data_IF_172330657311
#
_entry.id   IF_172330657311
#
_cell.length_a   1.000
_cell.length_b   1.000
_cell.length_c   1.000
_cell.angle_alpha   90.00
_cell.angle_beta   90.00
_cell.angle_gamma   90.00
#
_symmetry.space_group_name_H-M   'P 1'
#
loop_
_entity.id
_entity.type
_entity.pdbx_description
1 polymer ?
#
# COMPACT_ATOMS: atom_id res chain seq x y z
N UNK A 1 -11.85 11.27 -11.94
CA UNK A 1 -12.43 12.44 -11.44
C UNK A 1 -13.43 12.90 -12.07
N UNK A 2 -13.79 13.05 -13.25
CA UNK A 2 -15.13 13.92 -13.76
C UNK A 2 -16.59 13.71 -13.51
N UNK A 3 -16.85 12.51 -12.59
CA UNK A 3 -18.03 12.00 -12.37
C UNK A 3 -18.37 11.22 -11.04
N UNK A 4 -17.24 11.38 -10.33
CA UNK A 4 -17.47 11.02 -8.81
C UNK A 4 -17.82 12.13 -7.65
N UNK A 5 -19.04 12.16 -7.35
CA UNK A 5 -19.35 12.98 -5.97
C UNK A 5 -17.80 12.53 -4.84
N UNK A 6 -17.17 13.30 -4.56
CA UNK A 6 -15.92 13.62 -4.15
C UNK A 6 -15.76 15.12 -2.94
N UNK A 7 -15.76 14.55 -1.55
CA UNK A 7 -15.50 15.46 -0.28
C UNK A 7 -14.49 16.65 -0.67
N UNK A 8 -13.58 15.94 -1.08
CA UNK A 8 -11.98 15.91 -1.85
C UNK A 8 -12.04 17.30 -2.48
N UNK A 9 -12.88 17.68 -3.42
CA UNK A 9 -12.63 18.54 -4.65
C UNK A 9 -14.34 19.01 -4.71
N UNK A 10 -14.12 20.03 -4.19
CA UNK A 10 -15.37 21.40 -3.83
C UNK A 10 -15.51 22.30 -5.35
N UNK A 11 -16.82 22.27 -5.97
CA UNK A 11 -16.38 23.17 -6.84
C UNK A 11 -18.35 24.02 -7.57
N UNK A 12 -18.31 25.05 -7.69
CA UNK A 12 -19.03 26.04 -8.02
C UNK A 12 -19.15 25.91 -10.05
N UNK A 13 -18.48 25.58 -10.02
CA UNK A 13 -18.22 24.82 -11.23
C UNK A 13 -17.21 23.72 -12.11
N UNK A 14 -16.98 23.26 -12.84
CA UNK A 14 -16.35 21.80 -13.13
C UNK A 14 -14.86 21.81 -12.97
N UNK A 15 -14.31 21.22 -12.14
CA UNK A 15 -13.14 21.35 -11.99
C UNK A 15 -12.49 19.74 -12.70
N UNK A 16 -11.43 20.32 -14.06
CA UNK A 16 -10.64 19.60 -14.70
C UNK A 16 -9.46 19.07 -14.31
N UNK A 17 -9.37 17.48 -14.71
CA UNK A 17 -8.06 16.82 -13.87
C UNK A 17 -6.90 17.55 -14.49
N UNK A 18 -6.83 18.69 -15.54
CA UNK A 18 -5.62 19.51 -15.87
C UNK A 18 -5.95 20.52 -14.73
N UNK A 19 -6.86 21.33 -14.19
CA UNK A 19 -6.31 21.81 -13.53
C UNK A 19 -6.46 21.47 -12.06
N UNK A 20 -6.66 20.22 -11.78
CA UNK A 20 -6.20 19.25 -10.37
C UNK A 20 -4.37 19.18 -10.39
N UNK A 21 -3.91 18.66 -11.77
CA UNK A 21 -2.47 18.98 -11.28
C UNK A 21 -1.57 20.11 -11.86
N UNK A 22 -2.31 21.07 -12.50
CA UNK A 22 -1.85 22.34 -12.39
C UNK A 22 -1.41 23.14 -10.93
N UNK A 23 -2.96 22.86 -10.09
CA UNK A 23 -2.73 23.12 -8.92
C UNK A 23 -2.19 22.53 -7.68
N UNK A 24 -1.96 21.46 -8.10
CA UNK A 24 -1.07 20.42 -7.49
C UNK A 24 0.73 20.73 -7.99
N UNK A 25 1.10 21.52 -8.36
CA UNK A 25 2.47 21.62 -9.39
C UNK A 25 2.48 23.58 -8.75
N UNK A 26 1.64 23.73 -8.40
CA UNK A 26 2.11 24.98 -7.71
C UNK A 26 2.16 25.04 -5.99
N UNK A 27 1.07 24.59 -5.91
CA UNK A 27 1.25 23.89 -4.58
C UNK A 27 2.77 23.18 -3.96
N UNK A 28 3.27 22.24 -4.65
CA UNK A 28 4.48 21.51 -4.08
C UNK A 28 5.62 22.86 -4.27
N UNK A 29 5.39 23.52 -5.59
CA UNK A 29 6.45 24.50 -5.21
C UNK A 29 6.29 26.14 -4.17
N UNK A 30 5.45 25.88 -3.75
CA UNK A 30 5.23 26.62 -2.50
C UNK A 30 5.37 25.51 -1.45
N UNK A 31 5.55 24.56 -1.31
CA UNK A 31 6.51 23.56 0.33
C UNK A 31 4.77 23.21 0.63
N UNK A 32 3.58 23.36 -0.17
CA UNK A 32 2.34 22.78 0.24
C UNK A 32 2.00 21.35 -0.12
N UNK A 33 2.38 20.18 0.81
CA UNK A 33 1.72 19.22 0.32
C UNK A 33 0.54 17.92 0.39
N UNK A 34 0.37 17.56 -0.51
CA UNK A 34 -1.47 17.31 -0.96
C UNK A 34 -2.31 16.54 0.09
N UNK A 35 -1.71 15.93 1.37
CA UNK A 35 -2.38 14.60 1.81
C UNK A 35 -3.29 15.06 3.16
N UNK A 36 -2.99 16.57 3.38
CA UNK A 36 -3.65 17.61 4.28
C UNK A 36 -4.56 18.23 3.69
N UNK A 37 -5.11 18.33 2.58
CA UNK A 37 -5.62 19.62 1.44
C UNK A 37 -6.91 18.74 1.09
N UNK A 38 -7.69 20.17 1.16
CA UNK A 38 -9.04 19.69 0.00
C UNK A 38 -8.69 20.96 -0.80
N UNK A 39 -9.14 20.42 -1.78
CA UNK A 39 -9.69 21.89 -3.22
C UNK A 39 -11.36 22.31 -3.41
N UNK A 40 -11.08 23.73 -3.01
CA UNK A 40 -12.16 24.39 -3.06
C UNK A 40 -12.11 25.70 -4.71
N UNK A 41 -13.59 25.44 -5.88
CA UNK A 41 -12.76 26.13 -6.80
C UNK A 41 -14.41 27.02 -6.77
N UNK A 42 -13.95 28.08 -6.61
CA UNK A 42 -15.33 29.44 -6.88
C UNK A 42 -15.24 30.53 -8.18
N UNK A 43 -15.80 30.73 -8.18
CA UNK A 43 -16.18 31.55 -9.59
C UNK A 43 -16.54 32.98 -8.78
N UNK A 44 -15.53 34.25 -9.22
CA UNK A 44 -15.62 35.36 -8.19
C UNK A 44 -15.59 36.17 -9.78
N UNK A 45 -16.49 37.13 -10.31
CA UNK A 45 -16.55 37.60 -11.46
C UNK A 45 -16.33 36.46 -12.93
N UNK A 46 -15.28 37.21 -13.74
CA UNK A 46 -15.24 36.42 -14.89
C UNK A 46 -13.92 35.29 -14.32
N UNK A 47 -13.42 35.64 -13.14
CA UNK A 47 -12.03 34.58 -12.77
C UNK A 47 -12.42 33.79 -11.70
N UNK A 48 -11.76 32.16 -11.95
CA UNK A 48 -11.90 31.45 -11.56
C UNK A 48 -11.06 31.45 -9.97
N UNK A 49 -11.26 31.36 -9.02
CA UNK A 49 -10.60 31.19 -7.88
C UNK A 49 -10.10 29.37 -6.79
N UNK A 50 -9.22 29.24 -6.62
CA UNK A 50 -8.55 27.99 -6.18
C UNK A 50 -8.44 28.05 -4.73
N UNK A 51 -9.14 27.58 -4.00
CA UNK A 51 -8.61 27.36 -2.66
C UNK A 51 -8.18 26.25 -2.09
N UNK A 52 -6.70 26.28 -1.95
CA UNK A 52 -6.30 24.39 -1.19
C UNK A 52 -6.31 25.18 0.28
N UNK A 53 -7.29 23.92 0.75
CA UNK A 53 -7.98 24.47 2.26
C UNK A 53 -7.28 23.15 3.10
N UNK A 54 -6.38 23.77 3.40
CA UNK A 54 -5.23 23.10 4.57
C UNK A 54 -5.95 22.54 5.79
N UNK A 55 -5.98 21.44 6.24
CA UNK A 55 -5.99 20.97 7.91
C UNK A 55 -5.46 21.21 8.96
N UNK A 56 -5.99 22.56 9.58
CA UNK A 56 -5.24 23.02 10.90
C UNK A 56 -5.95 23.79 11.77
N UNK A 57 -5.30 23.40 13.17
CA UNK A 57 -6.29 24.46 13.96
C UNK A 57 -6.26 26.15 14.02
N UNK A 58 -4.85 26.53 13.77
CA UNK A 58 -4.36 27.92 13.48
C UNK A 58 -5.87 28.09 12.59
N UNK A 59 -5.65 29.71 11.94
CA UNK A 59 -6.27 30.59 11.34
C UNK A 59 -5.66 31.32 10.74
N UNK A 60 -5.56 31.60 9.04
CA UNK A 60 -5.33 32.57 8.64
C UNK A 60 -6.36 33.74 8.68
N UNK A 61 -5.77 34.94 9.22
CA UNK A 61 -7.08 36.11 9.03
C UNK A 61 -7.66 36.36 7.74
N UNK A 62 -7.06 35.66 6.90
CA UNK A 62 -7.17 36.22 5.40
C UNK A 62 -6.27 34.53 4.45
N UNK A 63 -7.51 34.03 3.45
CA UNK A 63 -6.87 33.37 2.31
C UNK A 63 -5.46 33.73 2.30
N UNK A 64 -4.41 33.05 1.94
CA UNK A 64 -2.73 33.49 1.84
C UNK A 64 -2.67 33.74 -0.13
N UNK A 65 -2.83 34.71 -0.68
CA UNK A 65 -2.14 34.11 -2.26
C UNK A 65 -1.03 33.64 -2.57
N UNK A 66 -0.75 32.51 -3.28
CA UNK A 66 0.15 31.24 -3.68
C UNK A 66 0.43 31.86 -5.12
N UNK A 67 -0.52 32.34 -5.95
CA UNK A 67 -0.48 32.27 -7.05
C UNK A 67 -1.45 33.17 -8.26
N UNK A 68 -1.19 33.98 -9.25
CA UNK A 68 -2.11 34.34 -9.75
C UNK A 68 -1.39 34.56 -11.21
N UNK A 69 -2.71 34.51 -11.83
CA UNK A 69 -2.76 34.95 -13.01
C UNK A 69 -3.79 35.67 -13.71
N UNK A 70 -4.17 36.30 -15.22
CA UNK A 70 -5.17 37.11 -15.31
C UNK A 70 -6.46 36.46 -15.07
N UNK A 71 -6.47 35.12 -15.29
CA UNK A 71 -8.06 34.72 -15.56
C UNK A 71 -8.14 33.80 -13.77
N UNK A 72 -7.10 33.41 -12.97
CA UNK A 72 -6.91 32.51 -12.17
C UNK A 72 -6.58 33.03 -10.90
N UNK A 73 -6.70 32.82 -9.77
CA UNK A 73 -6.18 32.88 -8.19
C UNK A 73 -6.17 31.46 -7.24
N UNK A 74 -4.91 31.52 -6.94
CA UNK A 74 -4.72 30.14 -5.94
C UNK A 74 -4.18 30.78 -4.58
N UNK A 75 -4.94 30.25 -4.14
CA UNK A 75 -4.48 30.61 -2.10
C UNK A 75 -5.08 29.91 -1.45
N UNK A 76 -4.21 29.55 -0.26
CA UNK A 76 -3.94 28.89 1.12
C UNK A 76 -5.32 29.34 1.94
N UNK A 77 -5.99 28.45 2.14
CA UNK A 77 -6.93 29.01 3.38
C UNK A 77 -6.46 27.76 4.63
N UNK A 78 -6.13 28.03 5.67
CA UNK A 78 -6.51 27.36 6.97
C UNK A 78 -7.49 27.54 7.67
N UNK A 79 -7.39 26.48 8.60
CA UNK A 79 -8.39 26.28 9.50
C UNK A 79 -9.95 24.73 9.39
N UNK A 80 -9.55 23.94 8.72
CA UNK A 80 -10.83 22.90 8.34
C UNK A 80 -9.92 21.48 8.27
N UNK A 81 -10.47 20.86 9.36
CA UNK A 81 -11.02 20.91 10.28
C UNK A 81 -10.52 21.63 11.79
N UNK A 82 -10.69 22.71 12.41
CA UNK A 82 -10.30 23.03 13.11
C UNK A 82 -10.90 23.01 14.83
N UNK A 83 -12.06 22.84 15.04
CA UNK A 83 -12.29 22.22 16.15
C UNK A 83 -11.85 20.93 16.46
N UNK A 84 -12.20 19.90 15.34
CA UNK A 84 -12.04 18.72 15.42
C UNK A 84 -10.21 18.42 15.87
N UNK A 85 -9.47 19.10 15.20
CA UNK A 85 -8.29 18.77 15.46
C UNK A 85 -7.73 19.19 16.61
N UNK A 86 -8.62 20.76 17.19
CA UNK A 86 -8.34 21.67 18.58
C UNK A 86 -8.61 20.37 19.58
N UNK A 87 -9.82 19.47 19.49
CA UNK A 87 -10.44 18.64 20.43
C UNK A 87 -9.13 17.40 20.40
N UNK A 88 -8.75 16.83 19.18
CA UNK A 88 -7.69 16.11 19.43
C UNK A 88 -6.50 16.55 20.16
N UNK A 89 -5.70 17.42 19.33
CA UNK A 89 -4.70 17.88 19.94
C UNK A 89 -4.54 18.18 21.88
N UNK A 90 -6.12 17.99 22.57
CA UNK A 90 -6.02 18.40 23.79
C UNK A 90 -6.24 16.98 24.53
N UNK A 91 -6.88 15.70 23.38
CA UNK A 91 -7.12 14.44 24.06
C UNK A 91 -5.89 13.93 24.30
N UNK A 92 -4.62 14.41 22.89
CA UNK A 92 -3.34 13.28 22.88
C UNK A 92 -2.52 14.53 24.09
N UNK A 93 -2.29 16.13 24.31
CA UNK A 93 -2.03 15.98 25.44
C UNK A 93 -2.27 15.61 26.76
N UNK A 94 -3.62 15.46 26.98
CA UNK A 94 -4.28 14.37 28.06
C UNK A 94 -3.40 13.31 28.15
N UNK A 95 -3.12 12.57 27.40
CA UNK A 95 -2.89 11.58 27.49
C UNK A 95 -1.07 11.21 27.42
N UNK A 96 -0.37 11.99 26.87
CA UNK A 96 1.14 12.54 27.15
C UNK A 96 0.90 12.41 28.70
N UNK A 97 0.49 12.82 29.58
CA UNK A 97 0.63 13.61 30.82
C UNK A 97 0.60 11.61 31.80
N UNK A 98 0.04 10.74 31.00
CA UNK A 98 -0.39 9.12 31.51
C UNK A 98 0.75 8.18 30.76
N UNK A 99 2.13 9.07 30.48
CA UNK A 99 3.10 7.59 30.16
C UNK A 99 4.17 8.80 30.13
N UNK A 100 5.61 7.84 31.02
CA UNK A 100 6.86 8.17 31.15
C UNK A 100 7.99 8.40 30.11
N UNK A 101 7.70 7.36 29.03
CA UNK A 101 8.52 7.58 27.82
C UNK A 101 8.60 8.72 26.82
N UNK A 102 9.61 9.51 27.43
CA UNK A 102 10.34 10.91 26.76
C UNK A 102 10.00 11.18 24.90
N UNK A 103 10.20 9.67 24.80
CA UNK A 103 9.98 9.49 22.85
C UNK A 103 8.44 9.81 22.70
N UNK A 104 7.78 9.35 23.54
CA UNK A 104 5.81 9.47 23.22
C UNK A 104 5.72 10.74 23.51
N UNK A 105 6.31 11.28 24.65
CA UNK A 105 6.02 12.66 24.73
C UNK A 105 6.32 13.23 23.51
N UNK A 106 7.49 13.43 23.13
CA UNK A 106 7.73 14.09 22.18
C UNK A 106 7.24 13.86 21.11
N UNK A 107 6.82 12.95 20.50
CA UNK A 107 6.05 12.18 19.43
C UNK A 107 5.23 13.38 19.49
N UNK A 108 3.97 13.15 20.45
CA UNK A 108 2.59 13.33 20.59
C UNK A 108 2.94 15.34 20.16
N UNK A 109 4.07 15.67 21.22
CA UNK A 109 4.16 17.02 20.89
C UNK A 109 4.35 17.70 19.84
N UNK A 110 4.31 16.95 18.73
CA UNK A 110 5.18 17.24 17.54
C UNK A 110 3.73 16.75 16.53
N UNK A 111 3.03 15.90 16.95
CA UNK A 111 1.92 15.63 16.01
C UNK A 111 1.14 16.68 16.72
N UNK A 112 0.93 16.99 17.80
CA UNK A 112 0.07 18.08 18.05
C UNK A 112 0.18 19.51 17.20
N UNK A 113 1.93 19.58 16.91
CA UNK A 113 2.31 20.99 16.56
C UNK A 113 2.23 21.09 15.24
N UNK A 114 1.98 19.23 14.31
CA UNK A 114 1.45 19.27 12.97
C UNK A 114 0.03 19.11 12.79
N UNK A 115 -0.90 19.32 13.63
CA UNK A 115 -2.05 19.82 13.78
C UNK A 115 -2.38 20.91 14.13
N UNK A 116 -1.97 21.70 14.39
CA UNK A 116 -1.92 23.29 14.98
C UNK A 116 -1.48 23.88 13.89
N UNK A 117 -0.63 23.87 12.96
CA UNK A 117 -0.31 24.43 11.87
C UNK A 117 -0.39 23.68 10.47
N UNK A 118 -0.72 22.88 10.05
CA UNK A 118 -1.29 22.03 9.22
C UNK A 118 0.31 21.76 8.37
N UNK A 119 1.17 21.66 8.86
CA UNK A 119 2.59 21.80 8.17
C UNK A 119 3.10 20.02 8.09
N UNK A 120 2.94 19.43 6.81
CA UNK A 120 3.50 18.03 6.58
C UNK A 120 5.17 18.17 7.03
N UNK A 121 5.96 18.67 7.14
CA UNK A 121 6.97 18.21 8.01
C UNK A 121 7.08 18.44 9.20
N UNK A 122 6.66 19.42 9.64
CA UNK A 122 6.14 18.68 11.36
C UNK A 122 5.60 17.61 11.44
N UNK A 123 4.55 17.17 10.73
CA UNK A 123 3.89 15.80 10.54
C UNK A 123 4.84 14.63 10.08
N UNK A 124 5.63 14.53 9.58
CA UNK A 124 6.81 14.13 9.30
C UNK A 124 8.48 13.63 10.35
N UNK A 125 8.30 14.90 11.04
CA UNK A 125 9.29 14.86 11.63
C UNK A 125 8.68 13.73 13.27
N UNK A 126 7.07 14.31 13.52
CA UNK A 126 6.98 13.73 14.21
C UNK A 126 6.76 11.94 14.06
N UNK A 127 6.28 11.68 12.93
CA UNK A 127 6.32 10.10 12.27
C UNK A 127 7.86 10.04 12.23
N UNK A 128 8.83 10.41 12.10
CA UNK A 128 10.37 10.09 12.24
C UNK A 128 10.86 9.93 13.82
N UNK A 129 10.29 10.96 14.99
CA UNK A 129 9.96 10.14 16.13
C UNK A 129 9.60 8.58 16.41
N UNK A 130 8.13 8.87 16.11
CA UNK A 130 7.66 7.72 16.01
C UNK A 130 8.54 6.53 15.44
N UNK A 131 8.58 6.30 14.76
CA UNK A 131 9.62 5.08 14.30
C UNK A 131 10.47 4.82 14.98
N UNK A 132 11.43 5.34 15.44
CA UNK A 132 12.18 5.11 16.81
C UNK A 132 12.34 5.16 18.01
N UNK A 133 10.63 5.39 18.17
CA UNK A 133 9.89 4.83 19.90
C UNK A 133 10.65 3.42 19.71
N UNK A 134 10.70 3.51 21.41
CA UNK A 134 11.10 2.21 21.70
C UNK A 134 10.19 1.19 22.03
N UNK A 135 9.93 -0.26 22.26
CA UNK A 135 8.81 -0.92 21.71
C UNK A 135 7.89 -0.65 23.03
N UNK A 136 6.46 -0.20 23.04
CA UNK A 136 5.95 0.56 24.25
C UNK A 136 4.70 -0.92 23.83
N UNK A 137 4.13 -0.64 24.69
CA UNK A 137 3.19 -1.87 25.56
C UNK A 137 1.40 -1.13 24.45
N UNK A 138 1.51 0.05 24.24
CA UNK A 138 0.42 0.92 23.51
C UNK A 138 0.72 1.35 22.36
N UNK A 139 0.33 0.97 21.12
CA UNK A 139 0.52 1.53 19.74
C UNK A 139 -0.08 2.70 19.07
N UNK A 140 0.57 3.66 18.53
CA UNK A 140 -0.90 4.50 18.12
C UNK A 140 -0.10 5.31 16.70
N UNK A 141 -1.41 5.33 15.83
CA UNK A 141 -1.69 6.05 14.33
C UNK A 141 -2.33 7.34 14.29
N UNK A 142 -2.20 8.30 13.98
CA UNK A 142 -2.98 9.80 14.01
C UNK A 142 -2.98 10.51 13.17
N UNK A 143 -3.39 10.93 12.30
CA UNK A 143 -3.06 11.67 11.13
C UNK A 143 -3.69 11.39 9.60
N UNK A 144 -3.44 12.25 8.61
CA UNK A 144 -4.04 12.21 6.80
C UNK A 144 -2.66 11.28 6.29
N UNK A 145 -3.29 9.78 6.78
CA UNK A 145 -2.50 8.72 6.55
C UNK A 145 -2.93 8.11 5.06
N UNK A 146 -3.58 7.77 4.37
CA UNK A 146 -4.09 6.89 3.10
C UNK A 146 -4.86 7.40 2.22
N UNK A 147 -4.69 7.53 0.68
CA UNK A 147 -5.35 8.20 -0.38
C UNK A 147 -5.94 7.79 -0.47
N UNK A 148 -6.79 6.30 -0.30
CA UNK A 148 -7.16 5.17 -0.84
C UNK A 148 -8.92 6.13 -1.58
N UNK A 149 -9.05 6.78 -0.85
CA UNK A 149 -11.01 7.29 -1.22
C UNK A 149 -10.61 8.78 -1.93
N UNK A 150 -9.96 9.13 -1.93
CA UNK A 150 -9.44 10.63 -3.22
C UNK A 150 -8.96 9.70 -4.35
N UNK A 151 -10.39 10.71 -5.57
CA UNK A 151 -10.40 9.87 -6.65
C UNK A 151 -9.02 10.14 -7.85
N UNK A 152 -8.52 10.91 -7.11
CA UNK A 152 -7.43 11.35 -7.46
C UNK A 152 -5.51 10.85 -7.29
N UNK A 153 -5.80 10.20 -5.43
CA UNK A 153 -4.62 9.39 -5.31
C UNK A 153 -3.85 10.57 -4.33
N UNK A 154 -4.17 11.57 -4.50
CA UNK A 154 -3.10 12.77 -3.78
C UNK A 154 -3.57 12.81 -2.08
N UNK A 155 -4.61 12.94 -1.63
CA UNK A 155 -4.85 13.50 -0.58
C UNK A 155 -5.41 12.40 0.49
N UNK A 156 -5.33 12.27 1.74
CA UNK A 156 -5.10 11.53 2.52
C UNK A 156 -6.87 11.43 3.50
N UNK A 157 -6.90 10.59 3.97
CA UNK A 157 -7.93 10.35 5.20
C UNK A 157 -7.89 10.58 6.30
N UNK A 158 -7.94 11.35 7.25
CA UNK A 158 -7.71 11.44 8.84
C UNK A 158 -8.19 9.98 9.07
N UNK A 159 -7.30 9.54 10.01
CA UNK A 159 -7.28 8.30 11.02
C UNK A 159 -6.71 8.28 11.75
N UNK A 160 -6.93 7.53 13.21
CA UNK A 160 -7.08 7.50 14.61
C UNK A 160 -7.24 6.07 15.14
N UNK A 161 -5.77 5.29 15.47
CA UNK A 161 -5.69 3.82 15.69
C UNK A 161 -4.66 3.85 16.92
N UNK A 162 -5.31 3.31 17.99
CA UNK A 162 -4.47 2.89 19.49
C UNK A 162 -4.94 1.43 19.55
N UNK A 163 -3.67 0.80 19.59
CA UNK A 163 -3.79 -0.66 19.76
C UNK A 163 -2.56 -1.24 21.01
N UNK A 164 -2.76 -1.95 21.43
CA UNK A 164 -2.08 -3.01 22.52
C UNK A 164 -1.16 -4.23 21.83
N UNK A 165 -0.33 -4.19 22.14
CA UNK A 165 0.84 -4.58 21.47
C UNK A 165 0.64 -6.57 21.99
N UNK A 166 0.17 -7.52 21.10
CA UNK A 166 0.43 -8.54 21.31
C UNK A 166 1.74 -8.86 21.32
N UNK A 167 2.47 -9.50 22.68
CA UNK A 167 3.48 -10.09 22.53
C UNK A 167 4.31 -11.02 21.98
N UNK A 168 2.97 -12.32 21.44
CA UNK A 168 3.25 -13.62 21.15
C UNK A 168 3.25 -13.26 19.43
N UNK A 169 2.39 -12.71 19.18
CA UNK A 169 2.26 -12.04 18.06
C UNK A 169 3.38 -11.04 17.06
N UNK A 170 4.07 -10.09 18.32
CA UNK A 170 4.66 -9.62 17.58
C UNK A 170 6.34 -10.17 18.10
N UNK A 171 6.24 -10.78 18.90
CA UNK A 171 7.85 -12.34 18.41
C UNK A 171 7.85 -12.49 17.26
N UNK A 172 6.46 -13.12 16.84
CA UNK A 172 6.47 -14.42 15.39
C UNK A 172 6.71 -13.43 14.56
N UNK A 173 6.23 -11.85 14.40
CA UNK A 173 6.88 -10.94 13.05
C UNK A 173 8.21 -10.55 13.51
N UNK A 174 8.63 -9.88 14.96
CA UNK A 174 9.96 -9.93 14.86
C UNK A 174 11.19 -11.02 14.15
N UNK A 175 10.79 -12.16 14.45
CA UNK A 175 11.68 -13.51 14.22
C UNK A 175 11.61 -13.92 12.57
N UNK A 176 10.27 -13.34 11.88
CA UNK A 176 10.10 -13.17 10.26
C UNK A 176 10.88 -11.79 9.78
N UNK A 177 10.81 -10.49 10.48
CA UNK A 177 11.94 -9.66 9.85
C UNK A 177 13.07 -10.15 10.16
N UNK A 178 13.68 -10.52 11.23
CA UNK A 178 15.63 -10.75 11.48
C UNK A 178 15.67 -12.22 10.37
N UNK A 179 14.87 -12.87 9.59
CA UNK A 179 14.82 -13.89 8.64
C UNK A 179 14.57 -13.36 6.86
N UNK A 180 14.12 -12.26 7.13
CA UNK A 180 13.08 -12.04 6.12
C UNK A 180 14.22 -12.21 4.79
N UNK A 181 15.56 -11.59 4.55
CA UNK A 181 16.36 -12.26 3.68
C UNK A 181 17.18 -13.47 3.02
N UNK A 182 16.37 -14.64 3.95
CA UNK A 182 16.78 -15.91 3.95
C UNK A 182 15.54 -16.03 3.09
N UNK A 183 14.28 -15.73 2.82
CA UNK A 183 13.47 -16.23 2.29
C UNK A 183 13.51 -15.21 1.06
N UNK A 184 13.50 -14.11 0.86
CA UNK A 184 13.74 -13.12 -0.37
C UNK A 184 14.98 -13.59 -0.82
N UNK A 185 15.82 -14.50 -0.78
CA UNK A 185 17.06 -14.93 -1.38
C UNK A 185 16.18 -15.82 -2.53
N UNK A 186 15.25 -16.48 -2.26
CA UNK A 186 14.51 -17.30 -3.00
C UNK A 186 13.48 -16.84 -3.75
N UNK A 187 13.04 -15.46 -3.97
CA UNK A 187 12.64 -15.32 -4.82
C UNK A 187 12.62 -14.89 -6.46
N UNK A 188 11.41 -15.38 -7.48
CA UNK A 188 12.10 -15.95 -8.64
C UNK A 188 12.81 -14.91 -9.16
N UNK A 189 12.99 -13.69 -8.95
CA UNK A 189 13.88 -12.61 -10.14
C UNK A 189 15.61 -12.67 -8.93
N UNK A 190 15.63 -13.54 -8.10
CA UNK A 190 16.67 -13.06 -7.03
C UNK A 190 17.67 -14.43 -7.82
N UNK A 191 19.02 -14.19 -8.60
CA UNK A 191 19.77 -14.77 -8.52
C UNK A 191 20.48 -15.38 -7.69
N UNK A 192 20.14 -16.01 -7.06
CA UNK A 192 21.10 -16.96 -5.92
C UNK A 192 21.76 -17.69 -5.95
N UNK A 193 21.84 -18.51 -7.36
CA UNK A 193 22.58 -19.19 -7.81
C UNK A 193 24.37 -18.58 -8.28
N UNK A 194 24.58 -17.51 -7.64
CA UNK A 194 26.12 -17.33 -8.11
C UNK A 194 27.11 -17.76 -6.58
N UNK A 195 26.65 -18.24 -5.18
CA UNK A 195 27.20 -18.16 -4.43
C UNK A 195 27.53 -16.82 -3.24
N UNK A 196 26.92 -15.59 -3.98
CA UNK A 196 27.11 -14.72 -3.32
C UNK A 196 26.09 -14.35 -2.51
N UNK A 197 26.30 -13.53 -1.21
CA UNK A 197 25.22 -12.79 -0.16
C UNK A 197 24.02 -11.79 -1.01
N UNK A 198 24.85 -11.38 -1.55
CA UNK A 198 23.34 -10.17 -2.43
C UNK A 198 22.64 -10.48 -2.78
N UNK A 199 21.00 -9.91 -2.55
CA UNK A 199 19.71 -9.80 -2.96
C UNK A 199 19.60 -9.95 -4.43
N UNK A 200 20.75 -9.77 -5.24
CA UNK A 200 20.96 -9.36 -6.79
C UNK A 200 20.37 -7.59 -7.12
N UNK A 201 20.42 -7.73 -8.33
CA UNK A 201 20.23 -6.62 -8.41
C UNK A 201 18.37 -6.05 -8.69
N UNK A 202 17.80 -6.55 -8.60
CA UNK A 202 16.38 -6.46 -8.10
C UNK A 202 16.12 -6.33 -7.02
N UNK A 203 16.72 -6.38 -6.02
CA UNK A 203 16.41 -6.20 -4.46
C UNK A 203 17.21 -5.25 -4.17
N UNK A 204 16.79 -4.80 -2.70
CA UNK A 204 17.49 -3.70 -2.36
C UNK A 204 18.30 -4.65 -1.20
N UNK A 205 19.53 -4.15 -0.44
CA UNK A 205 20.76 -4.75 0.46
C UNK A 205 19.91 -5.76 1.26
N UNK A 206 18.72 -5.04 2.00
CA UNK A 206 18.17 -5.27 2.90
C UNK A 206 16.70 -5.42 2.46
N UNK A 207 15.86 -6.41 3.54
CA UNK A 207 14.08 -6.27 2.73
C UNK A 207 13.64 -5.15 3.64
N UNK A 208 12.93 -4.04 2.87
CA UNK A 208 12.00 -3.10 2.98
C UNK A 208 10.53 -3.14 3.97
N UNK A 209 10.76 -2.54 5.14
CA UNK A 209 9.82 -2.45 5.97
C UNK A 209 8.72 -1.43 5.38
N UNK A 210 7.14 -2.23 5.10
CA UNK A 210 6.31 -0.86 4.27
C UNK A 210 5.96 0.10 5.83
N UNK A 211 5.79 1.51 5.19
CA UNK A 211 6.36 2.43 5.88
C UNK A 211 5.33 3.51 5.24
N UNK A 212 4.91 4.63 6.05
CA UNK A 212 3.88 5.76 5.36
C UNK A 212 4.25 6.61 4.75
N UNK A 213 5.60 6.60 4.84
CA UNK A 213 6.25 7.88 4.11
C UNK A 213 7.73 7.20 3.19
N UNK A 214 8.34 7.39 1.94
CA UNK A 214 9.48 6.50 1.03
C UNK A 214 10.74 7.36 2.06
N UNK A 215 10.79 8.83 2.20
CA UNK A 215 11.90 9.33 2.50
C UNK A 215 12.44 9.32 3.88
N UNK A 216 11.10 8.43 4.72
CA UNK A 216 11.44 8.21 6.07
C UNK A 216 11.87 6.81 5.98
N UNK A 217 11.02 6.03 5.50
CA UNK A 217 11.42 4.92 5.15
C UNK A 217 12.67 4.49 4.71
N UNK A 218 13.56 5.17 3.72
CA UNK A 218 14.73 4.46 2.98
C UNK A 218 15.94 5.46 3.98
N UNK A 219 15.66 6.14 4.99
CA UNK A 219 16.68 6.89 5.85
C UNK A 219 16.86 6.86 7.17
N UNK A 220 15.44 6.19 7.82
CA UNK A 220 15.36 6.43 9.40
C UNK A 220 14.82 4.83 9.81
N UNK A 221 14.30 4.21 8.46
CA UNK A 221 13.44 2.94 8.99
C UNK A 221 11.94 2.90 8.72
N UNK A 222 11.11 1.93 9.16
CA UNK A 222 9.23 1.95 9.28
C UNK A 222 9.08 0.97 10.50
N UNK A 223 7.70 1.05 10.55
CA UNK A 223 6.87 0.55 11.71
C UNK A 223 5.45 0.21 10.84
N UNK A 224 5.72 -1.24 11.02
CA UNK A 224 4.25 -2.25 10.53
C UNK A 224 2.91 -2.55 11.53
N UNK A 225 2.17 -2.46 11.31
CA UNK A 225 1.01 -2.72 12.46
C UNK A 225 0.27 -3.85 11.66
N UNK A 226 -0.16 -4.65 12.48
CA UNK A 226 -1.19 -5.65 12.26
C UNK A 226 -2.17 -5.46 13.28
N UNK A 227 -3.30 -5.38 13.37
CA UNK A 227 -4.77 -5.61 13.77
C UNK A 227 -4.99 -6.60 14.08
N UNK A 228 -4.74 -7.39 14.64
CA UNK A 228 -5.20 -9.47 15.22
C UNK A 228 -6.43 -9.34 14.99
N UNK A 229 -6.94 -8.46 16.30
CA UNK A 229 -8.31 -8.48 16.69
C UNK A 229 -9.86 -8.28 15.61
N UNK A 230 -9.04 -8.22 14.58
CA UNK A 230 -10.18 -7.38 13.17
C UNK A 230 -9.74 -8.65 12.45
N UNK A 231 -9.21 -9.65 12.33
CA UNK A 231 -8.93 -10.78 12.12
C UNK A 231 -9.80 -12.02 12.86
N UNK A 232 -10.34 -11.87 14.08
CA UNK A 232 -11.04 -12.40 14.56
C UNK A 232 -12.56 -11.81 15.05
N UNK A 233 -13.32 -12.23 14.09
CA UNK A 233 -14.79 -12.43 13.74
C UNK A 233 -15.26 -11.03 12.95
N UNK A 234 -15.28 -11.35 11.77
CA UNK A 234 -16.95 -12.10 11.34
C UNK A 234 -17.04 -12.63 9.98
N UNK A 235 -17.79 -13.53 10.00
CA UNK A 235 -17.80 -13.88 8.19
C UNK A 235 -18.46 -12.76 7.92
N UNK A 236 -17.84 -12.47 6.79
CA UNK A 236 -18.58 -11.58 6.03
C UNK A 236 -19.69 -11.83 5.66
N UNK A 237 -20.69 -11.18 5.63
CA UNK A 237 -22.22 -11.40 5.40
C UNK A 237 -21.99 -11.57 3.90
N UNK A 238 -21.27 -11.84 2.81
CA UNK A 238 -21.09 -12.76 1.76
C UNK A 238 -20.07 -13.39 1.60
N UNK A 239 -19.27 -13.86 2.67
CA UNK A 239 -18.66 -15.15 2.55
C UNK A 239 -19.25 -16.57 2.44
N UNK A 240 -20.50 -16.51 2.93
CA UNK A 240 -21.63 -18.12 3.00
C UNK A 240 -21.74 -18.64 1.75
N UNK A 241 -21.66 -17.48 0.46
CA UNK A 241 -21.83 -18.29 -0.81
C UNK A 241 -20.22 -18.93 -1.33
N UNK A 242 -19.25 -17.77 -1.28
CA UNK A 242 -18.05 -17.71 -1.87
C UNK A 242 -17.30 -19.21 -1.07
N UNK A 243 -17.68 -18.91 0.38
CA UNK A 243 -17.47 -20.43 1.33
C UNK A 243 -17.62 -21.94 0.68
N UNK A 244 -19.10 -21.17 0.49
CA UNK A 244 -19.74 -23.10 -0.40
C UNK A 244 -19.37 -23.75 -1.34
N UNK A 245 -18.94 -22.30 -2.24
CA UNK A 245 -18.13 -22.82 -3.53
C UNK A 245 -17.19 -23.10 -3.00
N UNK A 246 -16.05 -22.91 -2.46
CA UNK A 246 -14.77 -23.23 -2.40
C UNK A 246 -14.48 -23.98 -1.39
N UNK A 247 -15.03 -24.48 -0.77
CA UNK A 247 -14.76 -25.83 0.84
C UNK A 247 -15.79 -27.03 0.50
N UNK A 248 -14.82 -28.14 0.08
CA UNK A 248 -15.13 -29.12 -0.38
C UNK A 248 -16.02 -29.74 0.99
N UNK A 249 -15.52 -29.92 2.04
CA UNK A 249 -15.26 -29.91 3.43
C UNK A 249 -15.69 -28.96 4.35
N UNK A 250 -17.49 -28.84 4.42
CA UNK A 250 -17.71 -27.96 5.74
C UNK A 250 -17.21 -27.32 6.86
N UNK A 251 -16.82 -26.44 7.07
CA UNK A 251 -16.13 -26.26 7.77
C UNK A 251 -14.19 -26.17 8.35
N UNK A 252 -13.59 -27.00 7.17
CA UNK A 252 -12.98 -27.03 6.87
C UNK A 252 -11.56 -25.86 7.48
N UNK A 253 -12.27 -24.73 6.09
CA UNK A 253 -11.68 -23.63 6.05
C UNK A 253 -11.86 -22.41 7.23
N UNK A 254 -12.59 -22.68 7.59
CA UNK A 254 -13.24 -21.85 9.05
C UNK A 254 -12.69 -22.37 10.08
N UNK A 255 -12.04 -23.68 10.30
CA UNK A 255 -11.12 -23.79 11.45
C UNK A 255 -9.73 -23.30 11.99
N UNK A 256 -9.36 -23.11 10.33
CA UNK A 256 -7.91 -22.27 10.35
C UNK A 256 -7.84 -20.57 9.89
N UNK A 257 -8.96 -20.87 9.49
CA UNK A 257 -9.01 -19.04 8.97
C UNK A 257 -8.93 -18.13 9.51
N UNK A 258 -8.46 -17.97 10.94
CA UNK A 258 -7.67 -17.45 11.57
C UNK A 258 -6.67 -16.46 11.09
N UNK A 259 -5.75 -18.15 11.35
CA UNK A 259 -4.21 -18.05 11.84
C UNK A 259 -3.77 -18.28 9.71
N UNK A 260 -4.28 -18.92 8.93
CA UNK A 260 -4.76 -18.42 7.72
C UNK A 260 -4.08 -17.54 7.05
N UNK A 261 -5.42 -16.35 7.62
CA UNK A 261 -5.63 -14.76 6.99
C UNK A 261 -4.48 -14.08 8.12
N UNK A 262 -4.39 -14.42 9.31
CA UNK A 262 -3.28 -13.70 9.27
C UNK A 262 -1.78 -13.69 9.18
N UNK A 263 -1.44 -15.12 8.91
CA UNK A 263 -0.66 -15.10 8.24
C UNK A 263 0.27 -14.45 6.58
N UNK A 264 -1.55 -14.87 5.81
CA UNK A 264 -1.27 -14.16 4.56
C UNK A 264 -1.20 -12.82 4.31
N UNK A 265 -1.87 -12.19 5.13
CA UNK A 265 -1.55 -10.33 5.18
C UNK A 265 -0.04 -10.46 5.84
N UNK A 266 0.61 -10.93 6.40
CA UNK A 266 1.75 -10.60 7.14
C UNK A 266 2.96 -11.24 5.96
N UNK A 267 2.61 -12.00 5.11
CA UNK A 267 3.26 -12.19 4.27
C UNK A 267 3.05 -11.41 3.15
N UNK A 268 2.18 -10.63 2.67
CA UNK A 268 1.79 -10.04 1.76
C UNK A 268 2.27 -8.46 2.26
N UNK A 269 2.26 -8.20 3.90
CA UNK A 269 2.69 -6.65 3.77
C UNK A 269 4.61 -6.71 3.43
N UNK A 270 5.17 -7.76 4.44
CA UNK A 270 6.31 -8.09 4.56
C UNK A 270 7.27 -8.74 3.71
N UNK A 271 6.79 -9.62 2.41
CA UNK A 271 7.21 -10.08 1.78
C UNK A 271 6.97 -9.32 0.42
N UNK A 272 5.73 -8.98 -0.15
CA UNK A 272 4.89 -8.61 -0.85
C UNK A 272 5.54 -7.31 -1.44
N UNK A 273 5.12 -5.73 0.09
CA UNK A 273 5.64 -4.85 -0.53
C UNK A 273 6.73 -4.49 0.07
N UNK A 274 7.21 -5.41 1.20
CA UNK A 274 8.82 -5.31 1.50
C UNK A 274 10.00 -5.72 0.41
N UNK A 275 9.48 -5.84 -0.31
CA UNK A 275 10.04 -6.76 -1.48
C UNK A 275 10.26 -5.86 -2.79
N UNK A 276 11.62 -5.78 -3.62
CA UNK A 276 11.33 -5.25 -5.22
C UNK A 276 12.02 -4.16 -5.05
N UNK A 277 13.10 -3.63 -5.79
CA UNK A 277 14.03 -2.40 -5.74
C UNK A 277 13.53 -1.63 -7.49
N UNK A 278 13.10 -0.47 -6.89
CA UNK A 278 12.95 0.24 -8.07
C UNK A 278 14.65 0.80 -8.55
N UNK A 279 14.49 0.84 -10.02
CA UNK A 279 15.52 1.39 -10.92
C UNK A 279 15.61 2.99 -10.95
N UNK A 280 16.58 3.50 -10.74
CA UNK A 280 16.15 4.91 -11.01
C UNK A 280 17.52 5.65 -11.27
N UNK A 281 17.32 6.90 -11.79
CA UNK A 281 18.14 8.05 -11.72
C UNK A 281 18.27 9.20 -10.99
N UNK A 282 18.71 9.61 -10.18
CA UNK A 282 18.68 10.75 -9.20
C UNK A 282 19.38 12.13 -10.30
N UNK A 283 18.50 13.04 -9.63
CA UNK A 283 18.93 14.34 -10.11
C UNK A 283 20.00 15.06 -10.21
N UNK A 284 21.22 14.37 -9.61
CA UNK A 284 22.77 14.43 -9.99
C UNK A 284 23.28 13.67 -10.88
N UNK A 285 22.67 13.19 -12.35
CA UNK A 285 22.80 11.93 -12.90
C UNK A 285 23.36 10.67 -12.40
N UNK A 286 23.46 10.28 -11.48
CA UNK A 286 23.56 9.00 -10.45
C UNK A 286 22.69 8.50 -10.76
N UNK A 287 23.21 7.01 -10.45
CA UNK A 287 22.00 6.07 -10.86
C UNK A 287 22.31 4.66 -9.20
N UNK A 288 21.32 4.02 -8.85
CA UNK A 288 21.15 3.43 -7.96
C UNK A 288 21.88 1.79 -8.35
N UNK A 289 21.92 2.01 -9.37
CA UNK A 289 22.39 0.46 -10.01
C UNK A 289 23.81 0.75 -11.29
N UNK A 290 24.19 -0.23 -11.64
CA UNK A 290 25.53 0.17 -12.43
C UNK A 290 25.30 -0.27 -14.10
N UNK A 291 25.85 1.20 -14.50
CA UNK A 291 25.48 1.44 -16.13
C UNK A 291 26.65 0.59 -17.12
N UNK A 292 27.10 0.33 -16.27
CA UNK A 292 28.87 -0.42 -17.13
C UNK A 292 28.38 -2.05 -17.10
N UNK A 293 27.38 -2.48 -16.13
CA UNK A 293 26.81 -3.70 -15.89
C UNK A 293 25.75 -3.67 -15.71
N UNK A 294 24.67 -3.54 -16.71
CA UNK A 294 23.38 -3.26 -16.46
C UNK A 294 22.94 -4.87 -16.35
N UNK A 295 21.64 -4.88 -15.22
CA UNK A 295 20.74 -6.25 -14.91
C UNK A 295 20.21 -6.96 -16.34
N UNK A 296 20.31 -8.00 -16.25
CA UNK A 296 19.33 -8.62 -17.69
C UNK A 296 18.07 -8.93 -16.46
N UNK A 297 16.71 -8.72 -17.51
CA UNK A 297 15.59 -8.84 -17.05
C UNK A 297 15.51 -10.35 -16.92
N UNK A 298 15.16 -10.75 -15.72
CA UNK A 298 14.44 -12.35 -15.41
C UNK A 298 13.41 -12.23 -15.90
N UNK A 299 12.33 -11.47 -16.90
CA UNK A 299 11.26 -11.78 -17.77
C UNK A 299 11.67 -12.17 -19.42
N UNK A 300 12.63 -10.85 -19.90
CA UNK A 300 12.49 -10.69 -21.33
C UNK A 300 14.31 -11.79 -21.83
N UNK A 301 15.14 -11.63 -20.70
CA UNK A 301 16.67 -12.50 -20.37
C UNK A 301 17.73 -11.23 -21.41
N UNK A 302 17.16 -9.96 -21.36
CA UNK A 302 17.65 -9.25 -22.15
C UNK A 302 18.59 -8.00 -21.14
N UNK A 303 19.72 -6.91 -21.29
CA UNK A 303 19.68 -5.90 -19.85
C UNK A 303 18.91 -5.29 -20.35
N UNK A 304 18.36 -4.31 -19.08
CA UNK A 304 17.45 -3.54 -19.11
C UNK A 304 17.53 -2.42 -19.74
N UNK A 305 16.89 -1.78 -20.39
CA UNK A 305 16.39 -0.84 -21.39
C UNK A 305 15.47 0.76 -20.61
N UNK A 306 15.16 0.62 -19.16
CA UNK A 306 14.19 1.57 -18.72
C UNK A 306 14.54 1.95 -17.33
N UNK A 307 14.12 2.71 -16.45
CA UNK A 307 14.42 3.10 -15.37
C UNK A 307 13.34 4.12 -15.29
N UNK A 308 13.41 4.71 -13.61
CA UNK A 308 12.49 5.95 -13.51
C UNK A 308 13.75 7.12 -13.44
N UNK A 309 12.91 7.93 -14.30
CA UNK A 309 14.07 9.32 -14.00
C UNK A 309 13.58 10.62 -13.15
N UNK A 310 14.50 11.71 -12.61
CA UNK A 310 14.67 12.65 -11.45
C UNK A 310 13.15 12.99 -11.70
N UNK A 311 12.45 12.90 -10.40
CA UNK A 311 10.84 13.13 -10.23
C UNK A 311 9.77 12.32 -10.88
N UNK A 312 10.39 10.81 -11.26
CA UNK A 312 9.13 10.31 -11.43
C UNK A 312 8.71 9.24 -10.46
N UNK A 313 7.56 8.96 -10.37
CA UNK A 313 7.31 7.96 -9.02
C UNK A 313 6.82 6.60 -9.57
N UNK A 314 6.30 6.01 -8.79
CA UNK A 314 5.33 4.61 -9.16
C UNK A 314 4.09 5.10 -9.90
N UNK A 315 3.05 5.99 -8.61
CA UNK A 315 2.23 6.33 -8.92
C UNK A 315 2.14 7.17 -10.45
N UNK A 316 2.89 8.12 -10.23
CA UNK A 316 2.98 8.82 -11.98
C UNK A 316 3.14 7.95 -12.87
N UNK A 317 4.02 6.88 -13.22
CA UNK A 317 4.27 5.84 -14.13
C UNK A 317 3.44 5.25 -14.31
N UNK A 318 2.89 4.30 -13.74
CA UNK A 318 2.16 3.30 -13.68
C UNK A 318 0.09 3.67 -13.68
N UNK A 319 -0.10 4.89 -12.98
CA UNK A 319 -1.56 5.78 -12.98
C UNK A 319 -2.32 4.64 -12.58
N UNK A 320 -3.29 5.14 -13.16
CA UNK A 320 -4.96 4.61 -12.85
C UNK A 320 -4.10 2.89 -12.42
N UNK A 321 -3.31 2.08 -12.59
CA UNK A 321 -3.11 0.68 -12.66
C UNK A 321 -2.10 0.31 -11.46
N UNK A 322 -1.26 1.72 -10.88
CA UNK A 322 -0.55 1.44 -10.07
C UNK A 322 -0.85 0.86 -8.50
N UNK A 323 -1.79 1.25 -8.03
CA UNK A 323 -2.64 0.23 -6.52
C UNK A 323 -2.43 -1.34 -7.15
N UNK A 324 -3.22 -1.14 -8.17
CA UNK A 324 -3.77 -3.21 -8.87
C UNK A 324 -2.27 -4.15 -9.14
N UNK A 325 -1.22 -2.99 -9.64
CA UNK A 325 -0.03 -3.75 -9.81
C UNK A 325 0.38 -4.20 -8.73
N UNK A 326 0.78 -3.03 -7.69
CA UNK A 326 1.58 -3.04 -6.59
C UNK A 326 0.98 -4.43 -5.58
N UNK A 327 -0.70 -4.67 -5.50
CA UNK A 327 -1.61 -5.43 -5.06
C UNK A 327 -1.14 -6.40 -5.15
N UNK A 328 -1.37 -6.73 -6.35
CA UNK A 328 -1.36 -7.99 -7.46
C UNK A 328 0.07 -8.52 -6.97
N UNK A 329 1.27 -8.20 -6.97
CA UNK A 329 2.30 -8.30 -6.41
C UNK A 329 2.81 -8.79 -5.36
N UNK A 330 2.26 -8.10 -4.53
CA UNK A 330 2.57 -8.79 -2.82
C UNK A 330 1.95 -9.70 -2.76
N UNK A 331 0.36 -9.95 -2.85
CA UNK A 331 -0.78 -11.23 -2.75
C UNK A 331 0.36 -12.42 -3.35
N UNK A 332 1.16 -12.40 -4.99
CA UNK A 332 1.69 -13.34 -5.88
C UNK A 332 2.59 -13.94 -5.00
N UNK A 333 3.19 -13.29 -4.21
CA UNK A 333 5.07 -13.30 -3.35
C UNK A 333 4.37 -14.36 -2.30
N UNK A 334 3.52 -13.29 -1.59
CA UNK A 334 3.12 -13.97 -0.44
C UNK A 334 2.84 -15.28 -0.49
N UNK A 335 1.78 -15.70 -1.47
CA UNK A 335 1.56 -16.90 -2.07
C UNK A 335 2.54 -18.16 -2.60
N UNK A 336 3.59 -17.11 -3.16
CA UNK A 336 4.57 -18.07 -3.61
C UNK A 336 5.49 -18.92 -2.42
N UNK A 337 5.43 -17.99 -1.21
CA UNK A 337 6.74 -18.16 -0.60
C UNK A 337 5.93 -18.90 0.74
N UNK A 338 4.44 -19.44 0.72
CA UNK A 338 3.89 -20.50 1.69
C UNK A 338 4.37 -22.01 1.40
N UNK A 339 5.00 -21.84 0.45
CA UNK A 339 5.18 -23.22 -0.34
C UNK A 339 6.52 -23.70 0.83
N UNK A 340 7.59 -23.24 1.42
CA UNK A 340 8.43 -23.08 2.10
C UNK A 340 8.22 -23.33 3.31
N UNK A 341 8.35 -24.86 3.97
CA UNK A 341 8.57 -25.29 5.23
C UNK A 341 8.98 -24.79 5.96
N UNK A 342 9.79 -23.96 6.13
CA UNK A 342 10.81 -23.23 7.26
C UNK A 342 10.08 -22.03 7.44
N UNK A 343 9.39 -21.47 6.94
CA UNK A 343 8.93 -20.27 7.01
C UNK A 343 7.97 -20.68 7.76
N UNK A 344 7.05 -21.79 7.75
CA UNK A 344 5.87 -22.29 8.74
C UNK A 344 6.46 -22.41 9.76
N UNK A 345 7.89 -22.92 10.23
CA UNK A 345 8.42 -23.27 11.63
C UNK A 345 8.52 -21.78 12.42
N UNK A 346 9.08 -21.41 11.51
CA UNK A 346 8.98 -19.77 12.33
C UNK A 346 8.16 -19.34 12.85
N UNK A 347 7.13 -19.20 11.99
CA UNK A 347 5.57 -18.82 12.85
C UNK A 347 4.79 -19.76 13.51
N UNK A 348 5.99 -20.86 13.97
CA UNK A 348 5.27 -21.61 15.33
C UNK A 348 4.24 -22.78 14.78
N UNK A 349 4.46 -23.11 13.29
CA UNK A 349 3.94 -24.47 12.53
C UNK A 349 4.30 -25.34 12.27
N UNK A 350 4.38 -26.52 12.84
CA UNK A 350 4.91 -27.90 12.72
C UNK A 350 4.13 -29.09 12.31
N UNK A 351 4.65 -29.84 11.73
CA UNK A 351 3.62 -30.99 11.59
C UNK A 351 3.39 -32.05 12.93
N UNK A 352 4.23 -31.64 13.97
CA UNK A 352 3.63 -31.95 15.36
C UNK A 352 2.66 -31.11 16.23
N UNK A 353 2.05 -29.86 15.65
CA UNK A 353 1.09 -29.34 15.91
C UNK A 353 -0.09 -29.46 15.78
N UNK A 354 -1.00 -28.81 16.53
CA UNK A 354 -2.01 -29.13 16.10
C UNK A 354 -2.96 -28.36 14.67
N UNK A 355 -1.64 -27.38 14.21
CA UNK A 355 -2.54 -26.84 12.55
C UNK A 355 -1.17 -27.29 12.09
N UNK A 356 -1.14 -28.28 10.86
CA UNK A 356 -0.16 -28.16 10.07
C UNK A 356 0.54 -27.53 8.98
N UNK A 357 1.28 -27.15 8.58
CA UNK A 357 1.84 -26.21 7.40
C UNK A 357 1.33 -26.77 6.11
N UNK A 358 0.63 -27.38 5.85
CA UNK A 358 -0.49 -28.46 5.31
C UNK A 358 -1.75 -27.76 4.93
N UNK A 359 -1.86 -27.67 6.37
CA UNK A 359 -3.16 -27.04 6.74
C UNK A 359 -3.70 -25.29 6.24
N UNK A 360 -2.53 -25.17 6.55
CA UNK A 360 -1.99 -23.76 6.21
C UNK A 360 -2.15 -23.22 5.23
N UNK A 361 -1.07 -24.01 4.45
CA UNK A 361 -1.01 -23.34 2.84
C UNK A 361 -2.52 -23.37 2.19
N UNK A 362 -3.19 -24.61 2.76
CA UNK A 362 -4.12 -25.16 1.83
C UNK A 362 -5.94 -24.03 2.45
N UNK A 363 -5.17 -23.64 3.38
CA UNK A 363 -6.49 -22.53 4.04
C UNK A 363 -5.82 -21.15 3.27
N UNK A 364 -5.21 -21.36 3.14
CA UNK A 364 -4.64 -19.84 2.79
C UNK A 364 -4.93 -19.37 1.21
N UNK A 365 -4.64 -20.44 0.17
CA UNK A 365 -4.87 -20.24 -0.94
C UNK A 365 -6.89 -20.86 -0.89
N UNK A 366 -7.26 -21.13 -0.52
CA UNK A 366 -8.65 -21.30 0.06
C UNK A 366 -9.20 -19.68 0.44
N UNK A 367 -8.40 -19.00 1.20
CA UNK A 367 -8.96 -17.54 1.29
C UNK A 367 -8.32 -16.84 0.35
N UNK A 368 -8.00 -17.08 -0.96
CA UNK A 368 -7.69 -16.32 -2.13
C UNK A 368 -8.61 -16.61 -2.93
N UNK A 369 -8.83 -17.88 -3.38
CA UNK A 369 -10.41 -18.14 -4.21
C UNK A 369 -11.57 -17.70 -3.42
N UNK A 370 -11.82 -17.48 -2.25
CA UNK A 370 -12.70 -17.09 -1.43
C UNK A 370 -13.22 -15.46 -1.73
N UNK A 371 -11.75 -14.77 -1.26
CA UNK A 371 -11.40 -13.27 -1.92
C UNK A 371 -11.92 -12.67 -3.47
N UNK A 372 -11.16 -13.76 -4.31
CA UNK A 372 -11.56 -13.62 -5.63
C UNK A 372 -13.07 -13.38 -6.06
N UNK A 373 -13.78 -14.70 -5.62
CA UNK A 373 -15.46 -14.84 -6.01
C UNK A 373 -16.07 -13.32 -5.13
N UNK A 374 -15.61 -12.90 -4.29
CA UNK A 374 -16.15 -12.08 -3.42
C UNK A 374 -16.01 -10.82 -4.23
N UNK A 375 -14.76 -10.59 -4.43
CA UNK A 375 -14.28 -9.26 -5.30
C UNK A 375 -15.20 -9.02 -6.08
N UNK A 376 -15.59 -10.09 -7.27
CA UNK A 376 -17.28 -9.83 -7.98
C UNK A 376 -18.08 -9.14 -7.37
N UNK A 377 -18.32 -8.66 -6.30
CA UNK A 377 -19.09 -7.76 -5.99
C UNK A 377 -19.01 -5.88 -6.05
N UNK A 378 -17.80 -5.69 -6.03
CA UNK A 378 -17.48 -4.97 -6.94
C UNK A 378 -16.66 -4.35 -7.75
N UNK A 379 -17.41 -5.59 -9.05
CA UNK A 379 -16.99 -5.46 -10.57
C UNK A 379 -18.26 -4.64 -11.02
N UNK A 380 -18.66 -3.48 -11.61
CA UNK A 380 -19.69 -2.82 -12.34
C UNK A 380 -19.62 -3.38 -14.02
N UNK A 381 -20.43 -4.33 -14.31
CA UNK A 381 -20.83 -4.55 -15.58
C UNK A 381 -20.88 -3.43 -16.53
N UNK A 382 -21.63 -2.75 -16.05
CA UNK A 382 -21.67 -1.35 -17.05
C UNK A 382 -20.96 -0.30 -17.24
N UNK A 383 -19.97 -0.11 -16.25
CA UNK A 383 -18.88 0.67 -16.19
C UNK A 383 -18.15 -0.06 -16.82
N UNK A 384 -17.39 -1.60 -17.30
CA UNK A 384 -16.25 -2.21 -16.91
C UNK A 384 -15.62 -2.08 -16.22
N UNK A 385 -15.43 -1.70 -14.50
CA UNK A 385 -14.30 -1.38 -13.70
C UNK A 385 -14.84 -1.66 -11.79
N UNK A 386 -13.31 -1.52 -11.56
CA UNK A 386 -13.37 -2.26 -10.13
C UNK A 386 -13.32 -0.76 -9.30
N UNK A 387 -14.51 -0.68 -7.79
CA UNK A 387 -14.49 0.31 -6.70
C UNK A 387 -13.54 -0.28 -5.99
N UNK A 388 -12.80 -1.21 -5.88
CA UNK A 388 -11.75 -1.67 -4.94
C UNK A 388 -10.83 -2.37 -5.48
N UNK A 389 -9.58 -1.94 -4.95
CA UNK A 389 -8.18 -2.62 -5.67
C UNK A 389 -8.22 -4.25 -5.45
N UNK A 390 -8.15 -4.50 -3.85
CA UNK A 390 -8.03 -5.74 -3.64
C UNK A 390 -9.00 -6.89 -3.78
N UNK A 391 -10.29 -6.06 -4.28
CA UNK A 391 -10.98 -7.18 -4.68
C UNK A 391 -10.75 -7.57 -6.60
N UNK A 392 -10.59 -6.60 -7.29
CA UNK A 392 -9.64 -6.52 -9.08
C UNK A 392 -8.72 -7.60 -8.73
N UNK A 393 -7.56 -7.34 -7.65
CA UNK A 393 -6.35 -8.47 -7.86
C UNK A 393 -7.08 -9.50 -7.33
N UNK A 394 -7.92 -10.16 -5.94
CA UNK A 394 -8.47 -10.97 -5.59
C UNK A 394 -9.06 -12.04 -7.03
N UNK A 395 -9.98 -11.38 -7.94
CA UNK A 395 -10.36 -11.68 -8.88
C UNK A 395 -9.27 -12.19 -9.99
N UNK A 396 -8.33 -11.73 -10.09
CA UNK A 396 -7.30 -11.72 -11.02
C UNK A 396 -6.34 -12.96 -10.50
N UNK A 397 -6.22 -13.12 -9.35
CA UNK A 397 -5.37 -14.17 -9.07
C UNK A 397 -5.90 -15.68 -8.76
N UNK A 398 -7.63 -15.15 -8.55
CA UNK A 398 -8.36 -16.87 -8.52
C UNK A 398 -8.49 -16.66 -9.95
N UNK A 399 -8.24 -16.39 -10.82
CA UNK A 399 -8.32 -16.11 -13.00
C UNK A 399 -7.07 -17.30 -12.54
N UNK A 400 -6.29 -16.99 -12.63
CA UNK A 400 -4.61 -17.38 -12.11
C UNK A 400 -4.96 -18.66 -11.75
N UNK A 401 -5.37 -19.09 -10.34
CA UNK A 401 -5.65 -20.27 -9.79
C UNK A 401 -6.38 -21.60 -10.99
N UNK A 402 -7.29 -20.88 -10.71
CA UNK A 402 -8.72 -21.87 -11.80
C UNK A 402 -7.77 -22.08 -13.21
N UNK A 403 -6.76 -21.15 -13.88
CA UNK A 403 -5.90 -21.97 -14.98
C UNK A 403 -4.98 -22.94 -14.46
N UNK A 404 -4.66 -23.42 -12.85
CA UNK A 404 -3.84 -24.07 -12.40
C UNK A 404 -4.64 -25.69 -11.53
N UNK A 405 -4.60 -26.55 -12.20
CA UNK A 405 -4.94 -27.83 -11.89
C UNK A 405 -4.62 -28.26 -10.00
N UNK A 406 -4.94 -28.84 -9.54
CA UNK A 406 -4.36 -29.25 -8.19
C UNK A 406 -3.26 -30.20 -8.61
N UNK A 407 -3.13 -31.00 -9.72
CA UNK A 407 -2.33 -31.80 -10.39
C UNK A 407 -0.77 -30.77 -10.97
N UNK A 408 -0.91 -29.82 -11.19
CA UNK A 408 -0.18 -29.13 -11.80
C UNK A 408 0.40 -27.60 -11.01
N UNK A 409 -0.16 -27.51 -10.09
CA UNK A 409 -0.22 -26.93 -8.55
C UNK A 409 1.63 -26.97 -7.62
N UNK A 410 1.35 -28.47 -8.04
CA UNK A 410 2.47 -29.69 -7.26
C UNK A 410 3.88 -29.65 -8.59
N UNK A 411 3.64 -29.94 -9.67
CA UNK A 411 4.62 -29.76 -10.80
C UNK A 411 5.16 -28.67 -10.85
N UNK A 412 4.47 -27.49 -11.16
CA UNK A 412 4.75 -26.36 -11.53
C UNK A 412 5.45 -26.06 -10.06
N UNK A 413 5.56 -26.09 -8.96
CA UNK A 413 6.53 -25.75 -8.03
C UNK A 413 7.53 -26.20 -8.20
N UNK A 414 7.71 -27.06 -8.88
CA UNK A 414 9.62 -27.88 -8.89
C UNK A 414 9.94 -27.69 -10.34
N UNK A 415 9.00 -27.13 -11.67
CA UNK A 415 8.91 -26.45 -12.58
C UNK A 415 9.26 -25.04 -12.46
N UNK A 416 8.52 -24.24 -12.02
CA UNK A 416 9.04 -22.42 -11.66
C UNK A 416 10.54 -22.45 -11.55
N UNK A 417 11.58 -23.23 -11.34
CA UNK A 417 12.95 -22.79 -11.65
C UNK A 417 13.06 -22.29 -12.85
N UNK A 418 12.26 -22.48 -13.93
CA UNK A 418 12.27 -22.09 -15.48
C UNK A 418 11.49 -21.69 -16.31
N UNK A 419 10.13 -21.41 -15.81
CA UNK A 419 9.19 -20.60 -16.66
C UNK A 419 8.43 -19.98 -16.39
N UNK A 420 8.33 -18.75 -15.39
CA UNK A 420 6.85 -17.92 -15.75
C UNK A 420 7.29 -16.73 -16.19
N UNK A 421 7.33 -15.78 -17.24
CA UNK A 421 6.83 -14.30 -17.85
C UNK A 421 6.18 -14.38 -19.00
N UNK A 422 5.43 -13.96 -18.93
CA UNK A 422 4.56 -13.41 -20.57
C UNK A 422 3.53 -13.82 -20.97
N UNK A 423 2.07 -13.87 -21.00
CA UNK A 423 1.54 -13.72 -21.88
C UNK A 423 0.11 -12.92 -21.21
N UNK A 424 0.14 -11.49 -20.74
CA UNK A 424 -1.33 -10.64 -20.40
C UNK A 424 -1.01 -9.43 -21.00
N UNK A 425 -0.51 -9.28 -22.25
CA UNK A 425 -0.95 -8.12 -22.88
C UNK A 425 -0.79 -8.09 -24.33
N UNK A 426 -2.13 -8.51 -25.02
CA UNK A 426 -2.25 -8.17 -26.27
C UNK A 426 -3.77 -8.14 -26.40
N UNK A 427 -4.62 -7.06 -26.39
CA UNK A 427 -6.21 -6.88 -26.42
C UNK A 427 -6.08 -5.87 -27.53
N UNK A 428 -5.58 -6.08 -29.07
CA UNK A 428 -6.08 -4.97 -30.04
C UNK A 428 -7.06 -5.91 -30.97
N UNK A 429 -8.19 -5.40 -31.45
CA UNK A 429 -9.09 -5.50 -32.08
C UNK A 429 -8.66 -5.64 -33.54
N UNK A 430 -8.77 -7.12 -34.42
CA UNK A 430 -9.49 -6.49 -36.24
C UNK A 430 -9.18 -7.92 -36.14
N UNK A 431 -10.57 -8.86 -37.04
CA UNK A 431 -11.67 -8.23 -37.88
C UNK A 431 -12.60 -9.10 -38.03
N UNK A 432 -13.28 -9.19 -38.19
CA UNK A 432 -14.64 -9.70 -38.67
C UNK A 432 -14.79 -11.26 -38.68
N UNK A 433 -16.15 -12.03 -38.06
CA UNK A 433 -16.72 -13.24 -38.67
C UNK A 433 -15.83 -13.73 -40.45
N UNK A 434 -15.76 -14.74 -40.10
CA UNK A 434 -16.28 -15.78 -41.05
C UNK A 434 -15.03 -17.39 -40.95
N UNK A 435 -15.92 -18.56 -41.30
CA UNK A 435 -15.25 -19.66 -41.86
C UNK A 435 -14.93 -20.46 -40.90
N UNK A 436 -15.72 -21.58 -40.07
CA UNK A 436 -16.02 -22.33 -40.99
C UNK A 436 -15.13 -23.78 -40.60
N UNK A 437 -14.95 -24.19 -39.45
CA UNK A 437 -15.01 -26.01 -39.37
C UNK A 437 -15.14 -26.54 -37.73
#
# INVERSE_FOLDING_TARGET
CDRAQSIYTQASSPITKHDVAEIAEIAAQSGINPENTRLVKDVVGEKSRFNIVQASVEKYAAAKLISHTHDRQVCLVRADPSSELQRICECLQKASRSTEHAAKKSYIAKLCRAFQTGDMEEYKDSQRTWVHDHPTTVETVFGFVEPYRDPCGTKAEYEGIVGIKNPEETAILHRLCESADLFVKRLPWVESHRGDRSLGDFEESTVQRPGFYNDIRQGQGSKSIMISNRLDGTPMAGDSLAVNLCEEKPGTFSKHRRHAYYLWVVFHELFGHGTGKLLQENADSTYNFDLEKLPFSPVTGEPIDSWYRPGETWTGVFQDIATIVDECRAECIGAYLMSETDLWSLCGYTDQGSISPEDLEYNIYQQLAIAGIRGLENYSVEGESWSQAHSQVSAVANSLRLKLTPANLRHILRCFKQSVWLRSLSLRFESTHAETL
#
